data_IF_724782587569
#
_entry.id   IF_724782587569
#
_cell.length_a   1.000
_cell.length_b   1.000
_cell.length_c   1.000
_cell.angle_alpha   90.00
_cell.angle_beta   90.00
_cell.angle_gamma   90.00
#
_symmetry.space_group_name_H-M   'P 1'
#
loop_
_entity.id
_entity.type
_entity.pdbx_description
1 polymer ?
#
# COMPACT_ATOMS: atom_id res chain seq x y z
N UNK A 1 60.54 1.27 40.06
CA UNK A 1 59.60 0.77 40.88
C UNK A 1 60.28 -0.62 41.29
N UNK A 2 60.91 -1.97 40.29
CA UNK A 2 61.33 -3.40 41.14
C UNK A 2 62.21 -3.39 42.17
N UNK A 3 63.20 -2.61 41.17
CA UNK A 3 64.50 -2.79 42.44
C UNK A 3 64.70 -1.33 43.44
N UNK A 4 63.59 -0.57 43.50
CA UNK A 4 63.09 -0.37 44.83
C UNK A 4 62.36 -0.28 45.79
N UNK A 5 61.69 -0.97 45.26
CA UNK A 5 60.88 -2.13 46.05
C UNK A 5 61.71 -3.19 46.66
N UNK A 6 62.73 -3.74 46.20
CA UNK A 6 63.42 -5.02 46.50
C UNK A 6 64.79 -4.24 47.06
N UNK A 7 64.89 -2.72 46.84
CA UNK A 7 66.17 -1.88 47.91
C UNK A 7 66.99 -2.64 48.87
N UNK A 8 66.39 -3.34 49.56
CA UNK A 8 66.99 -4.16 50.75
C UNK A 8 67.79 -5.29 50.47
N UNK A 9 67.64 -5.62 49.09
CA UNK A 9 68.31 -6.93 48.64
C UNK A 9 69.54 -6.46 48.03
N UNK A 10 70.71 -7.39 47.58
CA UNK A 10 71.78 -7.12 46.91
C UNK A 10 71.48 -7.30 45.79
N UNK A 11 72.63 -6.79 44.85
CA UNK A 11 72.16 -6.50 43.55
C UNK A 11 71.71 -7.73 42.87
N UNK A 12 73.06 -8.78 42.98
CA UNK A 12 72.56 -10.09 42.82
C UNK A 12 71.74 -10.89 43.19
N UNK A 13 70.84 -10.37 44.41
CA UNK A 13 69.67 -11.00 44.83
C UNK A 13 69.09 -10.54 44.08
N UNK A 14 68.78 -9.33 43.70
CA UNK A 14 67.85 -8.60 42.97
C UNK A 14 67.17 -9.02 41.39
N UNK A 15 68.14 -8.89 41.08
CA UNK A 15 68.71 -10.03 39.45
C UNK A 15 68.23 -11.36 39.74
N UNK A 16 68.31 -12.23 40.66
CA UNK A 16 67.67 -13.37 40.92
C UNK A 16 66.28 -13.35 41.05
N UNK A 17 65.95 -12.38 41.75
CA UNK A 17 64.13 -11.73 42.03
C UNK A 17 63.40 -11.27 40.56
N UNK A 18 64.32 -10.62 39.97
CA UNK A 18 63.56 -10.40 39.03
C UNK A 18 63.51 -11.00 37.62
N UNK A 19 64.83 -12.22 37.47
CA UNK A 19 64.54 -13.35 36.80
C UNK A 19 63.16 -13.63 37.39
N UNK A 20 63.05 -14.69 38.85
CA UNK A 20 61.86 -15.02 38.66
C UNK A 20 60.47 -14.86 38.80
N UNK A 21 60.41 -13.12 38.88
CA UNK A 21 59.58 -12.47 38.46
C UNK A 21 58.95 -12.69 37.01
N UNK A 22 59.74 -12.25 36.40
CA UNK A 22 59.67 -12.14 34.76
C UNK A 22 59.43 -14.01 34.15
N UNK A 23 59.71 -14.69 35.38
CA UNK A 23 58.98 -16.01 35.11
C UNK A 23 57.99 -16.16 35.66
N UNK A 24 57.76 -15.68 36.18
CA UNK A 24 55.96 -16.10 36.92
C UNK A 24 55.08 -15.42 35.89
N UNK A 25 55.21 -14.16 35.70
CA UNK A 25 54.46 -13.30 34.67
C UNK A 25 54.73 -14.21 33.52
N UNK A 26 55.42 -14.54 32.45
CA UNK A 26 55.67 -15.56 31.83
C UNK A 26 54.61 -16.48 31.28
N UNK A 27 54.73 -16.94 33.00
CA UNK A 27 54.14 -18.55 32.87
C UNK A 27 52.15 -18.49 33.31
N UNK A 28 51.95 -16.89 33.96
CA UNK A 28 50.82 -16.55 34.17
C UNK A 28 50.35 -16.06 32.97
N UNK A 29 51.16 -15.31 32.04
CA UNK A 29 50.19 -14.94 30.69
C UNK A 29 49.78 -16.12 30.05
N UNK A 30 50.96 -17.23 29.84
CA UNK A 30 50.56 -17.93 28.87
C UNK A 30 49.54 -18.88 29.50
N UNK A 31 49.38 -19.48 30.62
CA UNK A 31 48.26 -19.93 31.48
C UNK A 31 46.67 -19.05 31.06
N UNK A 32 46.79 -18.23 31.31
CA UNK A 32 45.66 -17.50 31.01
C UNK A 32 45.57 -17.39 29.49
N UNK A 33 46.36 -17.49 28.66
CA UNK A 33 46.09 -17.58 27.00
C UNK A 33 45.52 -18.99 27.01
N UNK A 34 46.15 -20.13 27.02
CA UNK A 34 45.73 -21.42 27.22
C UNK A 34 43.71 -21.42 27.82
N UNK A 35 43.91 -20.72 28.97
CA UNK A 35 42.38 -21.18 29.37
C UNK A 35 41.71 -20.68 28.62
N UNK A 36 41.87 -18.79 28.16
CA UNK A 36 41.22 -18.59 27.50
C UNK A 36 40.55 -18.85 25.80
N UNK A 37 41.79 -19.56 25.07
CA UNK A 37 41.57 -19.93 24.16
C UNK A 37 41.18 -21.38 24.67
N UNK A 38 40.91 -22.40 25.52
CA UNK A 38 40.43 -23.20 25.46
C UNK A 38 38.98 -23.17 25.28
N UNK A 39 38.46 -22.01 26.20
CA UNK A 39 36.73 -21.74 26.24
C UNK A 39 36.41 -21.12 25.36
N UNK A 40 37.46 -20.22 24.25
CA UNK A 40 36.95 -19.94 23.03
C UNK A 40 36.62 -20.91 22.23
N UNK A 41 37.35 -22.12 22.22
CA UNK A 41 37.73 -23.03 21.24
C UNK A 41 35.85 -24.31 21.85
N UNK A 42 35.64 -24.14 22.83
CA UNK A 42 34.66 -24.87 23.68
C UNK A 42 32.93 -24.35 23.18
N UNK A 43 33.08 -22.71 23.57
CA UNK A 43 31.91 -22.27 22.86
C UNK A 43 31.61 -21.66 21.80
N UNK A 44 33.07 -22.53 20.68
CA UNK A 44 32.97 -22.05 19.44
C UNK A 44 32.72 -20.35 19.12
N UNK A 45 33.49 -19.67 19.68
CA UNK A 45 33.09 -18.25 19.94
C UNK A 45 33.35 -17.57 18.14
N UNK A 46 34.87 -18.52 17.60
CA UNK A 46 35.34 -17.98 16.10
C UNK A 46 33.86 -18.00 15.08
N UNK A 47 33.81 -19.35 15.20
CA UNK A 47 32.50 -19.65 14.35
C UNK A 47 31.28 -18.99 14.39
N UNK A 48 31.02 -19.08 15.76
CA UNK A 48 29.86 -17.74 15.96
C UNK A 48 29.85 -16.77 15.59
N UNK A 49 31.18 -15.87 15.69
CA UNK A 49 31.15 -14.71 15.53
C UNK A 49 31.37 -14.40 13.97
N UNK A 50 32.24 -15.10 12.97
CA UNK A 50 32.35 -15.46 11.49
C UNK A 50 30.69 -15.83 11.17
N UNK A 51 30.08 -16.22 11.71
CA UNK A 51 28.29 -16.45 10.80
C UNK A 51 27.84 -15.08 11.53
N UNK A 52 28.09 -14.12 12.36
CA UNK A 52 27.18 -13.49 12.88
C UNK A 52 28.12 -12.11 12.01
N UNK A 53 29.30 -12.07 11.85
CA UNK A 53 29.62 -10.88 10.46
C UNK A 53 28.99 -11.43 9.39
N UNK A 54 29.25 -12.47 8.84
CA UNK A 54 28.14 -12.65 7.51
C UNK A 54 26.99 -12.19 7.50
N UNK A 55 26.16 -12.71 8.78
CA UNK A 55 24.51 -12.35 8.64
C UNK A 55 24.29 -10.90 8.65
N UNK A 56 25.42 -10.01 9.52
CA UNK A 56 25.13 -8.81 9.46
C UNK A 56 25.59 -7.98 8.04
N UNK A 57 26.32 -8.84 7.28
CA UNK A 57 26.90 -8.06 6.06
C UNK A 57 25.30 -8.84 5.02
N UNK A 58 25.10 -10.02 4.86
CA UNK A 58 24.08 -10.16 4.27
C UNK A 58 22.54 -9.26 4.27
N UNK A 59 23.05 -9.08 6.13
CA UNK A 59 21.16 -8.26 5.95
C UNK A 59 21.56 -6.55 5.58
N UNK A 60 22.86 -6.06 5.49
CA UNK A 60 23.03 -4.76 5.16
C UNK A 60 22.85 -4.47 3.34
N UNK A 61 23.12 -5.76 2.92
CA UNK A 61 23.07 -5.98 1.58
C UNK A 61 21.16 -6.15 1.06
N UNK A 62 20.48 -6.82 2.21
CA UNK A 62 18.89 -6.82 1.81
C UNK A 62 18.28 -5.30 1.64
N UNK A 63 17.48 -5.09 0.28
CA UNK A 63 16.58 -4.14 0.00
C UNK A 63 15.70 -3.88 1.09
N UNK A 64 15.01 -5.19 1.40
CA UNK A 64 13.83 -5.11 2.16
C UNK A 64 14.20 -4.95 3.36
N UNK A 65 15.40 -4.99 4.31
CA UNK A 65 15.98 -5.03 5.28
C UNK A 65 16.40 -3.53 5.85
N UNK A 66 15.29 -2.69 5.53
CA UNK A 66 15.24 -1.39 5.56
C UNK A 66 14.32 -1.29 7.30
N UNK A 67 14.69 -0.29 7.82
CA UNK A 67 13.86 0.14 8.88
C UNK A 67 12.45 1.15 8.72
N UNK A 68 13.44 1.78 7.20
CA UNK A 68 12.69 2.72 6.93
C UNK A 68 11.34 2.95 5.98
N UNK A 69 10.96 1.51 5.17
CA UNK A 69 9.88 0.95 4.29
C UNK A 69 8.95 0.09 5.15
N UNK A 70 8.26 -0.19 6.17
CA UNK A 70 7.44 -1.17 6.57
C UNK A 70 6.90 -1.84 5.79
N UNK A 71 7.15 -2.69 4.39
CA UNK A 71 6.01 -2.96 3.09
C UNK A 71 4.88 -3.47 3.89
N UNK A 72 4.35 -3.55 5.26
CA UNK A 72 3.18 -3.62 5.27
C UNK A 72 2.29 -2.67 5.56
N UNK A 73 3.20 -1.14 6.05
CA UNK A 73 2.04 -0.09 6.53
C UNK A 73 1.97 0.16 4.69
N UNK A 74 2.63 0.20 3.76
CA UNK A 74 2.70 0.45 2.75
C UNK A 74 1.14 -0.34 2.20
N UNK A 75 1.47 -1.72 2.25
CA UNK A 75 0.14 -2.56 1.65
C UNK A 75 -1.05 -2.03 2.82
N UNK A 76 -0.68 -1.47 3.60
CA UNK A 76 -2.17 -1.51 4.60
C UNK A 76 -2.70 -0.37 3.99
N UNK A 77 -1.93 0.74 4.03
CA UNK A 77 -2.42 2.33 2.89
C UNK A 77 -2.80 2.39 1.97
N UNK A 78 -2.39 1.01 0.96
CA UNK A 78 -2.72 1.02 -0.63
C UNK A 78 -3.93 0.30 -0.30
N UNK A 79 -4.19 -1.08 0.31
CA UNK A 79 -5.81 -1.52 0.63
C UNK A 79 -6.93 -0.55 1.10
N UNK A 80 -6.50 0.68 2.43
CA UNK A 80 -7.55 1.25 2.34
C UNK A 80 -7.94 2.52 1.32
N UNK A 81 -7.07 2.80 0.96
CA UNK A 81 -6.84 3.58 -0.54
C UNK A 81 -8.18 3.04 -1.58
N UNK A 82 -7.58 1.92 -1.92
CA UNK A 82 -8.34 1.07 -2.61
C UNK A 82 -9.97 0.89 -2.14
N UNK A 83 -9.92 0.98 -1.44
CA UNK A 83 -11.23 0.40 -0.70
C UNK A 83 -12.33 1.74 -0.72
N UNK A 84 -11.34 2.60 -0.69
CA UNK A 84 -12.29 3.92 -0.51
C UNK A 84 -12.40 4.61 -2.22
N UNK A 85 -11.93 4.18 -3.19
CA UNK A 85 -11.96 4.61 -4.59
C UNK A 85 -13.03 3.51 -5.10
N UNK A 86 -13.32 2.16 -4.72
CA UNK A 86 -14.14 1.61 -4.56
C UNK A 86 -15.52 1.83 -4.66
N UNK A 87 -15.93 2.05 -3.27
CA UNK A 87 -17.10 2.62 -2.94
C UNK A 87 -17.09 4.00 -3.00
N UNK A 88 -16.38 5.17 -3.76
CA UNK A 88 -16.67 6.13 -4.70
C UNK A 88 -17.49 5.45 -6.12
N UNK A 89 -16.63 4.80 -6.84
CA UNK A 89 -17.13 4.23 -7.98
C UNK A 89 -18.14 3.75 -8.10
N UNK A 90 -18.87 2.66 -6.87
CA UNK A 90 -20.12 2.33 -6.72
C UNK A 90 -21.21 2.79 -6.49
N UNK A 91 -20.82 4.22 -5.94
CA UNK A 91 -21.71 5.32 -5.61
C UNK A 91 -21.94 6.36 -6.67
N UNK A 92 -20.68 6.42 -7.83
CA UNK A 92 -21.01 7.21 -8.98
C UNK A 92 -21.16 5.92 -10.19
N UNK A 93 -21.78 4.84 -10.01
CA UNK A 93 -22.13 3.66 -10.81
C UNK A 93 -24.04 4.01 -10.56
N UNK A 94 -24.18 3.55 -9.39
CA UNK A 94 -25.15 3.61 -9.03
C UNK A 94 -26.07 4.88 -9.40
N UNK A 95 -25.21 6.47 -9.42
CA UNK A 95 -25.97 7.31 -9.97
C UNK A 95 -26.67 7.28 -10.95
N UNK A 96 -25.87 7.15 -11.99
CA UNK A 96 -25.85 7.17 -13.34
C UNK A 96 -26.61 5.84 -13.65
N UNK A 97 -26.77 4.82 -13.44
CA UNK A 97 -27.80 3.69 -13.28
C UNK A 97 -29.06 4.19 -13.46
N UNK A 98 -29.65 4.87 -11.84
CA UNK A 98 -30.56 5.58 -11.64
C UNK A 98 -30.74 6.19 -12.73
N UNK A 99 -29.98 7.84 -13.11
CA UNK A 99 -29.89 8.70 -14.40
C UNK A 99 -30.82 7.72 -15.47
N UNK A 100 -30.01 7.24 -16.07
CA UNK A 100 -30.62 5.83 -16.85
C UNK A 100 -32.15 5.54 -17.03
N UNK A 101 -32.26 4.77 -15.74
CA UNK A 101 -33.80 4.05 -15.43
C UNK A 101 -34.83 5.58 -15.56
N UNK A 102 -34.49 6.32 -14.77
CA UNK A 102 -35.24 7.39 -15.28
C UNK A 102 -35.28 8.50 -16.53
N UNK A 103 -34.41 8.48 -17.49
CA UNK A 103 -34.68 8.88 -19.07
C UNK A 103 -35.35 7.49 -19.40
N UNK A 104 -35.05 6.49 -19.63
CA UNK A 104 -35.74 5.19 -19.93
C UNK A 104 -37.39 5.53 -19.76
N UNK A 105 -37.57 4.98 -19.04
CA UNK A 105 -38.98 5.70 -18.01
C UNK A 105 -39.70 7.03 -18.95
N UNK A 106 -38.99 7.95 -19.22
CA UNK A 106 -39.34 9.13 -19.63
C UNK A 106 -39.42 8.62 -21.21
N UNK A 107 -38.65 8.27 -21.80
CA UNK A 107 -38.85 7.79 -23.38
C UNK A 107 -40.10 6.58 -23.31
N UNK A 108 -39.99 5.98 -22.46
CA UNK A 108 -41.35 4.83 -22.63
C UNK A 108 -42.47 5.63 -22.59
N UNK A 109 -42.49 6.90 -21.82
CA UNK A 109 -43.85 7.82 -21.47
C UNK A 109 -44.08 8.34 -22.94
N UNK A 110 -43.02 9.19 -23.64
CA UNK A 110 -42.57 9.73 -24.61
C UNK A 110 -43.21 9.02 -25.78
N UNK A 111 -43.30 8.29 -25.88
CA UNK A 111 -43.78 6.89 -26.62
C UNK A 111 -44.94 6.10 -26.99
N UNK A 112 -45.63 6.08 -25.44
CA UNK A 112 -47.07 5.77 -25.69
C UNK A 112 -48.08 7.50 -25.69
N UNK A 113 -47.76 8.20 -25.68
CA UNK A 113 -48.74 9.27 -25.73
C UNK A 113 -49.07 9.53 -27.10
N UNK A 114 -47.91 9.61 -27.98
CA UNK A 114 -48.60 10.08 -29.29
C UNK A 114 -49.94 8.91 -30.18
N UNK A 115 -50.25 8.32 -29.54
CA UNK A 115 -51.02 7.05 -29.96
C UNK A 115 -52.62 7.50 -29.59
N UNK A 116 -52.82 8.65 -28.76
CA UNK A 116 -54.07 9.18 -28.23
C UNK A 116 -54.71 10.66 -28.34
N UNK A 117 -53.08 11.31 -28.71
CA UNK A 117 -53.52 12.82 -29.40
C UNK A 117 -53.52 12.93 -30.69
N UNK A 118 -52.99 12.08 -31.69
CA UNK A 118 -53.51 11.69 -32.90
C UNK A 118 -54.58 11.39 -33.71
N UNK A 119 -55.07 10.55 -32.93
CA UNK A 119 -56.67 10.18 -33.41
C UNK A 119 -57.72 11.33 -32.87
N UNK A 120 -57.46 12.01 -31.88
CA UNK A 120 -58.17 13.45 -31.43
C UNK A 120 -57.94 14.21 -32.27
N UNK A 121 -56.82 14.84 -33.24
CA UNK A 121 -56.66 15.74 -33.73
C UNK A 121 -57.05 15.72 -35.30
N UNK A 122 -56.55 13.80 -36.11
CA UNK A 122 -57.26 13.86 -37.05
C UNK A 122 -58.71 13.63 -36.98
N UNK A 123 -59.25 13.47 -36.10
CA UNK A 123 -60.77 13.67 -35.90
C UNK A 123 -61.45 14.84 -36.29
N UNK A 124 -60.85 15.71 -35.27
CA UNK A 124 -61.49 17.29 -35.20
C UNK A 124 -61.19 17.94 -36.72
N UNK A 125 -60.06 17.43 -37.63
CA UNK A 125 -59.50 18.18 -38.76
C UNK A 125 -60.50 17.30 -39.55
N UNK A 126 -60.92 16.06 -39.65
CA UNK A 126 -62.18 15.57 -40.89
C UNK A 126 -63.26 16.50 -40.23
N UNK A 127 -63.83 16.57 -39.03
CA UNK A 127 -65.02 17.54 -38.95
C UNK A 127 -64.97 18.52 -39.52
N UNK A 128 -63.64 19.42 -39.08
CA UNK A 128 -63.70 20.61 -39.91
C UNK A 128 -63.80 21.15 -41.80
N UNK A 129 -63.15 19.56 -42.03
CA UNK A 129 -63.04 19.19 -43.39
C UNK A 129 -64.82 19.12 -43.99
N UNK A 130 -65.43 18.52 -43.27
CA UNK A 130 -66.64 18.05 -43.44
C UNK A 130 -67.66 19.11 -43.66
N UNK A 131 -67.23 19.89 -42.40
CA UNK A 131 -68.12 21.11 -42.10
C UNK A 131 -67.73 22.21 -43.09
N UNK A 132 -66.73 22.72 -43.68
CA UNK A 132 -66.31 23.86 -44.45
C UNK A 132 -66.96 22.61 -45.68
N UNK A 133 -66.91 21.88 -46.14
CA UNK A 133 -67.16 21.33 -47.32
C UNK A 133 -68.80 21.40 -47.93
N UNK A 134 -69.35 21.45 -46.68
CA UNK A 134 -70.90 21.89 -46.21
C UNK A 134 -71.51 23.30 -46.11
N UNK A 135 -70.20 23.81 -46.14
CA UNK A 135 -70.76 25.65 -46.26
C UNK A 135 -70.48 26.12 -48.27
N UNK A 136 -69.78 24.91 -48.30
CA UNK A 136 -69.18 25.34 -50.28
C UNK A 136 -70.66 25.03 -51.22
N UNK A 137 -71.02 23.91 -50.36
CA UNK A 137 -72.18 23.17 -51.71
C UNK A 137 -73.51 23.68 -51.33
N UNK A 138 -73.55 24.41 -50.45
CA UNK A 138 -74.50 25.59 -49.80
C UNK A 138 -74.85 26.55 -51.19
N UNK A 139 -73.67 27.04 -51.49
CA UNK A 139 -73.54 28.18 -52.37
C UNK A 139 -74.23 28.54 -53.85
N UNK A 140 -74.21 27.65 -53.80
CA UNK A 140 -74.16 27.00 -55.56
C UNK A 140 -75.66 27.46 -56.35
N UNK A 141 -76.64 27.96 -55.29
CA UNK A 141 -78.01 28.91 -55.70
C UNK A 141 -78.26 29.83 -55.49
N UNK A 142 -77.74 30.99 -56.00
CA UNK A 142 -78.28 32.59 -56.32
C UNK A 142 -79.21 32.78 -57.99
N UNK A 143 -80.28 33.28 -58.06
CA UNK A 143 -81.51 33.16 -58.48
C UNK A 143 -81.05 33.61 -60.16
N UNK A 144 -82.06 32.49 -60.64
CA UNK A 144 -82.38 32.63 -62.32
C UNK A 144 -83.23 34.19 -62.28
N UNK A 145 -82.73 34.96 -62.99
CA UNK A 145 -84.00 36.48 -64.01
C UNK A 145 -85.40 35.83 -63.82
#
# INVERSE_FOLDING_TARGET
>A
DFLDIFSKFSGAEQKLLYRLYTQVIVNLHQTLEDEFDAQCQEFQVGPILDKVEQLVEEQSLDPLFSDKTNVMDIAYDLTIAKKSEIQKLTGLLQRAEEQNRQMEARISLLRRQPQHEVSGTANAIEKLKTGISVYFEGNDKLPQI
#
